data_IF_046708997367
#
_entry.id   IF_046708997367
#
_cell.length_a   1.000
_cell.length_b   1.000
_cell.length_c   1.000
_cell.angle_alpha   90.00
_cell.angle_beta   90.00
_cell.angle_gamma   90.00
#
_symmetry.space_group_name_H-M   'P 1'
#
loop_
_entity.id
_entity.type
_entity.pdbx_description
1 polymer ?
#
# COMPACT_ATOMS: atom_id res chain seq x y z
N UNK A 1 -7.62 0.82 -1.92
CA UNK A 1 -6.79 1.14 -2.84
C UNK A 1 -5.39 1.77 -3.27
N UNK A 2 -4.80 1.62 -1.92
CA UNK A 2 -3.01 1.61 -1.62
C UNK A 2 -2.64 0.22 -2.19
N UNK A 3 -3.34 -0.81 -1.80
CA UNK A 3 -3.37 -2.60 -2.25
C UNK A 3 -2.98 -2.44 -3.43
N UNK A 4 -4.42 -1.69 -4.42
CA UNK A 4 -4.13 -1.70 -5.74
C UNK A 4 -2.97 -0.57 -6.71
N UNK A 5 -2.88 0.25 -6.16
CA UNK A 5 -1.60 0.63 -6.52
C UNK A 5 -0.37 -0.02 -6.36
N UNK A 6 0.20 -0.26 -5.59
CA UNK A 6 1.42 -1.36 -5.29
C UNK A 6 1.41 -2.06 -6.30
N UNK A 7 0.40 -3.32 -6.43
CA UNK A 7 -0.25 -4.34 -7.08
C UNK A 7 0.11 -3.84 -8.45
N UNK A 8 -0.19 -2.91 -8.77
CA UNK A 8 -0.21 -1.83 -10.32
C UNK A 8 1.44 -1.97 -10.53
N UNK A 9 2.30 -1.26 -9.41
CA UNK A 9 3.62 -0.69 -9.81
C UNK A 9 4.50 -2.39 -9.83
N UNK A 10 4.03 -3.29 -9.02
CA UNK A 10 4.76 -4.40 -9.10
C UNK A 10 4.29 -5.32 -9.95
N UNK A 11 3.33 -4.90 -10.95
CA UNK A 11 3.09 -5.91 -12.29
C UNK A 11 3.94 -4.94 -13.15
N UNK A 12 4.01 -3.86 -13.40
CA UNK A 12 4.53 -2.86 -14.30
C UNK A 12 5.98 -3.48 -13.87
N UNK A 13 6.67 -3.13 -12.67
CA UNK A 13 8.01 -4.10 -12.68
C UNK A 13 8.20 -5.70 -12.94
N UNK A 14 7.18 -6.39 -13.26
CA UNK A 14 7.38 -7.66 -13.49
C UNK A 14 7.28 -7.48 -15.13
N UNK A 15 6.51 -7.22 -15.63
CA UNK A 15 6.60 -6.93 -16.88
C UNK A 15 7.78 -5.97 -17.58
N UNK A 16 8.48 -5.07 -16.79
CA UNK A 16 10.13 -4.41 -17.41
C UNK A 16 10.98 -5.67 -17.25
N UNK A 17 10.76 -6.78 -16.41
CA UNK A 17 11.87 -7.71 -16.01
C UNK A 17 11.17 -9.07 -16.66
N UNK A 18 9.92 -9.05 -17.30
CA UNK A 18 9.57 -10.56 -17.95
C UNK A 18 10.09 -10.18 -19.70
N UNK A 19 9.89 -8.84 -20.09
CA UNK A 19 10.17 -8.12 -21.51
C UNK A 19 9.06 -8.24 -21.88
N UNK A 20 7.60 -8.07 -21.54
CA UNK A 20 6.46 -8.13 -21.72
C UNK A 20 6.32 -6.31 -22.12
N UNK A 21 7.05 -5.88 -20.89
CA UNK A 21 6.64 -4.13 -21.63
C UNK A 21 7.39 -3.85 -22.76
N UNK A 22 8.62 -4.57 -23.45
CA UNK A 22 8.98 -3.91 -24.55
C UNK A 22 8.67 -4.94 -25.75
N UNK A 23 7.82 -5.87 -25.69
CA UNK A 23 7.44 -6.63 -26.26
C UNK A 23 7.31 -5.95 -27.91
N UNK A 24 6.52 -5.05 -27.95
CA UNK A 24 6.12 -4.63 -29.46
C UNK A 24 6.92 -3.75 -29.81
N UNK A 25 8.10 -3.48 -28.93
CA UNK A 25 9.05 -2.16 -29.23
C UNK A 25 10.22 -3.19 -29.73
N UNK A 26 10.16 -4.69 -29.68
CA UNK A 26 11.26 -5.46 -30.16
C UNK A 26 10.92 -6.13 -31.34
N UNK A 27 9.52 -6.54 -31.45
CA UNK A 27 8.89 -6.90 -32.42
C UNK A 27 9.08 -6.07 -33.62
N UNK A 28 8.82 -4.45 -33.49
CA UNK A 28 9.35 -3.47 -34.49
C UNK A 28 10.37 -3.61 -34.87
N UNK A 29 11.53 -3.89 -33.85
CA UNK A 29 12.93 -3.98 -34.47
C UNK A 29 13.93 -5.52 -34.80
N UNK A 30 12.34 -6.55 -34.97
CA UNK A 30 12.99 -8.01 -35.06
C UNK A 30 13.77 -8.84 -34.50
N UNK A 31 13.76 -8.19 -32.88
CA UNK A 31 14.91 -8.71 -31.78
C UNK A 31 13.77 -9.56 -31.34
N UNK A 32 13.48 -11.28 -31.30
CA UNK A 32 12.95 -12.21 -31.18
C UNK A 32 13.39 -12.92 -29.93
N UNK A 33 14.89 -12.56 -29.11
CA UNK A 33 15.32 -13.26 -28.26
C UNK A 33 14.94 -12.35 -26.63
N UNK A 34 14.65 -12.85 -25.99
CA UNK A 34 14.95 -12.55 -24.60
C UNK A 34 15.85 -12.06 -24.02
N UNK A 35 16.23 -10.91 -22.77
CA UNK A 35 17.61 -10.95 -22.81
C UNK A 35 17.71 -11.78 -21.94
N UNK A 36 19.48 -12.40 -21.99
CA UNK A 36 19.73 -13.08 -21.09
C UNK A 36 19.93 -12.34 -19.70
N UNK A 37 20.17 -13.06 -18.50
CA UNK A 37 20.07 -13.06 -17.21
C UNK A 37 21.72 -13.32 -17.18
N UNK A 38 22.40 -12.12 -16.35
CA UNK A 38 23.68 -12.40 -16.19
C UNK A 38 23.72 -11.25 -14.39
N UNK A 39 24.81 -12.38 -13.80
CA UNK A 39 25.13 -11.68 -12.72
C UNK A 39 25.42 -10.16 -12.35
N UNK A 40 25.22 -10.01 -11.63
CA UNK A 40 25.49 -8.33 -10.98
C UNK A 40 26.53 -7.52 -11.23
N UNK A 41 27.33 -8.76 -10.10
CA UNK A 41 29.14 -8.00 -10.73
C UNK A 41 29.53 -7.85 -12.36
N UNK A 42 29.18 -8.49 -13.00
CA UNK A 42 29.15 -8.45 -14.69
C UNK A 42 29.00 -6.89 -14.86
N UNK A 43 28.22 -6.32 -14.41
CA UNK A 43 27.82 -4.71 -14.95
C UNK A 43 28.60 -3.70 -13.84
N UNK A 44 29.52 -3.89 -12.85
CA UNK A 44 29.52 -3.23 -11.65
C UNK A 44 31.07 -2.71 -12.37
N UNK A 45 31.66 -1.66 -12.02
CA UNK A 45 32.26 -0.60 -12.33
C UNK A 45 33.21 -0.91 -10.59
N UNK A 46 32.41 0.06 -9.76
CA UNK A 46 32.74 0.02 -8.27
C UNK A 46 31.92 -0.42 -7.51
N UNK A 47 32.30 -1.43 -6.61
CA UNK A 47 31.24 -1.69 -5.40
C UNK A 47 31.83 -1.08 -4.09
N UNK A 48 31.43 -0.63 -3.11
CA UNK A 48 32.05 -0.03 -1.54
C UNK A 48 31.43 -0.23 -0.87
N UNK A 49 31.26 -1.01 0.39
CA UNK A 49 30.68 -0.97 1.78
C UNK A 49 30.92 0.66 2.39
N UNK A 50 29.99 1.41 3.13
CA UNK A 50 30.18 2.29 3.29
C UNK A 50 31.12 2.57 5.01
N UNK A 51 30.77 3.80 5.75
CA UNK A 51 31.28 3.98 7.15
C UNK A 51 30.94 3.56 8.08
N UNK A 52 32.03 2.84 9.27
CA UNK A 52 31.52 2.72 10.68
C UNK A 52 31.65 3.53 11.45
N UNK A 53 32.29 4.75 11.52
CA UNK A 53 32.35 5.72 12.80
C UNK A 53 31.57 5.96 13.44
N UNK A 54 30.71 6.52 14.17
CA UNK A 54 29.85 7.12 14.97
C UNK A 54 29.58 8.89 14.97
N UNK A 55 28.34 8.58 13.86
CA UNK A 55 28.02 9.96 13.39
C UNK A 55 27.72 11.02 14.46
N UNK A 56 27.13 12.28 14.70
CA UNK A 56 27.29 13.11 15.36
C UNK A 56 25.67 13.81 14.57
N UNK A 57 24.69 14.10 16.12
CA UNK A 57 23.31 14.70 15.23
C UNK A 57 23.03 15.98 14.57
N UNK A 58 24.30 16.78 14.85
CA UNK A 58 24.41 18.01 14.53
C UNK A 58 25.63 18.34 13.95
N UNK A 59 25.46 19.22 13.21
CA UNK A 59 27.35 20.10 12.66
C UNK A 59 27.58 20.43 13.85
N UNK A 60 29.49 20.23 13.42
CA UNK A 60 29.88 20.25 11.90
C UNK A 60 30.26 19.13 11.53
N UNK A 61 30.39 18.48 10.23
CA UNK A 61 31.03 17.50 9.21
C UNK A 61 29.82 17.33 8.06
N UNK A 62 30.45 16.76 7.48
CA UNK A 62 29.95 15.70 6.00
C UNK A 62 28.63 14.68 6.30
N UNK A 63 27.51 15.09 5.52
CA UNK A 63 26.19 14.93 5.75
C UNK A 63 26.38 13.17 5.39
N UNK A 64 25.97 12.34 6.40
CA UNK A 64 26.14 10.60 6.45
C UNK A 64 24.44 10.35 6.47
N UNK A 65 24.33 9.72 5.10
CA UNK A 65 22.80 9.03 5.09
C UNK A 65 22.57 8.09 6.49
N UNK A 66 21.09 7.99 6.97
CA UNK A 66 21.10 6.64 7.83
C UNK A 66 20.42 5.72 6.84
N UNK A 67 20.46 4.19 7.52
CA UNK A 67 19.90 3.18 6.91
C UNK A 67 18.25 3.55 6.73
N UNK A 68 17.65 4.37 7.64
CA UNK A 68 16.63 4.51 7.18
C UNK A 68 16.03 5.64 5.74
N UNK A 69 16.72 6.37 5.67
CA UNK A 69 16.94 7.21 4.24
C UNK A 69 16.95 6.44 2.85
N UNK A 70 17.14 5.34 2.58
CA UNK A 70 17.39 4.73 2.04
C UNK A 70 16.21 3.40 1.90
N UNK A 71 15.22 3.41 0.43
CA UNK A 71 14.05 2.18 0.27
C UNK A 71 13.81 1.96 -0.66
N UNK A 72 12.97 1.13 -1.14
CA UNK A 72 12.67 0.70 -2.57
C UNK A 72 12.81 1.79 -3.25
N UNK A 73 13.71 2.27 -4.47
CA UNK A 73 13.15 3.39 -5.35
C UNK A 73 13.29 4.65 -5.05
N UNK A 74 13.83 4.76 -3.39
CA UNK A 74 13.88 6.13 -3.17
C UNK A 74 15.08 6.24 -1.94
N UNK A 75 15.19 7.80 -2.11
CA UNK A 75 16.39 8.04 -1.02
C UNK A 75 15.82 9.43 -0.49
N UNK A 76 15.34 9.12 0.93
CA UNK A 76 15.31 10.55 2.11
C UNK A 76 16.52 11.09 1.96
N UNK A 77 16.92 12.50 1.39
CA UNK A 77 18.00 13.10 1.55
C UNK A 77 18.03 13.66 2.86
N UNK A 78 16.40 14.42 3.68
CA UNK A 78 16.39 14.98 4.96
C UNK A 78 16.93 13.79 6.28
N UNK A 79 16.71 12.32 5.88
CA UNK A 79 17.18 11.57 6.86
C UNK A 79 19.05 11.12 6.94
N UNK A 80 19.69 12.16 7.51
CA UNK A 80 21.22 12.02 7.38
C UNK A 80 21.47 12.26 9.10
N UNK A 81 22.52 12.10 9.14
CA UNK A 81 23.40 12.74 10.47
C UNK A 81 24.63 13.38 9.92
N UNK A 82 25.83 13.80 10.63
CA UNK A 82 26.87 14.68 10.76
C UNK A 82 28.13 13.41 11.20
N UNK A 83 29.25 13.62 9.86
CA UNK A 83 30.39 12.90 10.24
C UNK A 83 31.65 14.22 9.62
N UNK A 84 32.25 13.92 10.82
CA UNK A 84 33.84 14.48 10.56
C UNK A 84 34.92 13.46 9.53
N UNK A 85 34.72 13.65 8.30
CA UNK A 85 36.24 12.68 7.55
C UNK A 85 37.22 13.37 7.14
N UNK A 86 38.26 12.81 6.62
CA UNK A 86 39.41 13.18 6.20
C UNK A 86 39.00 13.91 4.82
N UNK A 87 40.11 14.36 3.92
CA UNK A 87 39.57 14.76 2.24
C UNK A 87 39.66 13.68 1.69
N UNK A 88 40.55 12.21 2.13
CA UNK A 88 40.75 11.33 1.47
C UNK A 88 39.35 10.55 1.54
N UNK A 89 38.59 10.27 2.56
CA UNK A 89 37.90 9.50 3.24
C UNK A 89 36.72 9.96 2.38
N UNK A 90 36.39 11.30 2.33
CA UNK A 90 35.30 12.16 1.82
C UNK A 90 35.52 11.95 0.47
N UNK A 91 36.51 12.28 -0.33
CA UNK A 91 36.48 11.88 -2.10
C UNK A 91 36.93 9.98 -2.14
N UNK A 92 36.71 9.56 -1.53
CA UNK A 92 36.41 7.57 -1.55
C UNK A 92 34.95 6.98 -1.55
N UNK A 93 34.22 7.68 -0.11
CA UNK A 93 32.91 7.72 -0.12
C UNK A 93 31.59 8.66 -0.45
N UNK A 94 32.42 9.70 -0.92
CA UNK A 94 31.02 10.63 -1.37
C UNK A 94 29.89 9.75 -2.20
N UNK A 95 28.84 10.29 -2.40
CA UNK A 95 28.00 10.37 -3.37
C UNK A 95 28.18 10.86 -4.41
N UNK A 96 28.26 10.06 -5.77
CA UNK A 96 28.04 10.78 -7.19
C UNK A 96 26.34 10.66 -8.02
N UNK A 97 26.03 11.40 -8.86
CA UNK A 97 24.90 11.00 -9.37
C UNK A 97 25.02 9.71 -10.60
N UNK A 98 24.20 9.24 -10.12
CA UNK A 98 24.06 7.66 -11.11
C UNK A 98 24.64 6.57 -9.95
N UNK A 99 24.88 6.88 -8.73
CA UNK A 99 25.36 6.05 -7.79
C UNK A 99 23.87 4.68 -7.16
N UNK A 100 24.08 3.34 -7.00
CA UNK A 100 22.89 2.86 -6.59
C UNK A 100 23.62 2.56 -5.15
N UNK A 101 22.29 2.60 -4.46
CA UNK A 101 22.69 2.53 -2.75
C UNK A 101 21.67 1.56 -2.30
N UNK A 102 22.35 0.13 -2.27
CA UNK A 102 21.94 -0.79 -1.70
C UNK A 102 22.04 -1.43 -0.06
N UNK A 103 20.73 -1.69 0.59
CA UNK A 103 20.51 -1.75 2.28
C UNK A 103 21.45 -2.99 2.25
N UNK A 104 22.40 -2.79 2.94
CA UNK A 104 23.15 -4.15 2.91
C UNK A 104 22.72 -5.14 4.36
N UNK A 105 22.22 -4.57 5.38
CA UNK A 105 21.84 -4.92 6.85
C UNK A 105 20.28 -3.84 7.27
N UNK A 106 19.41 -4.71 7.45
CA UNK A 106 17.96 -4.39 8.24
C UNK A 106 17.52 -4.90 9.04
N UNK A 107 16.49 -4.37 10.19
CA UNK A 107 15.86 -4.95 10.94
C UNK A 107 14.65 -6.18 9.91
N UNK A 108 14.28 -5.32 9.22
CA UNK A 108 13.18 -5.72 8.42
C UNK A 108 13.50 -6.47 7.07
N UNK A 109 13.12 -7.42 6.67
CA UNK A 109 13.54 -8.34 5.65
C UNK A 109 13.21 -7.75 4.35
N UNK A 110 12.38 -6.76 3.84
CA UNK A 110 11.76 -6.77 2.82
C UNK A 110 12.62 -5.28 2.36
N UNK A 111 13.24 -4.50 3.33
CA UNK A 111 14.48 -3.81 3.02
C UNK A 111 15.99 -4.21 2.72
N UNK A 112 16.26 -5.54 3.11
CA UNK A 112 17.45 -6.18 3.04
C UNK A 112 17.66 -6.37 1.54
N UNK A 113 18.82 -6.01 1.16
CA UNK A 113 19.08 -5.82 -0.54
C UNK A 113 18.44 -5.24 -1.66
N UNK A 114 17.13 -3.99 -0.71
CA UNK A 114 16.18 -3.33 -1.66
C UNK A 114 18.04 -1.76 -1.71
N UNK A 115 17.43 -1.40 -3.40
CA UNK A 115 18.28 -0.06 -4.03
C UNK A 115 17.61 0.81 -3.85
N UNK A 116 18.23 1.83 -4.23
CA UNK A 116 17.85 3.53 -4.59
C UNK A 116 18.31 4.07 -6.03
N UNK A 117 18.36 5.04 -6.85
CA UNK A 117 19.12 5.63 -8.05
C UNK A 117 19.65 6.74 -7.27
N UNK A 118 20.39 7.16 -6.67
CA UNK A 118 21.14 8.33 -6.52
C UNK A 118 20.66 9.31 -7.80
N UNK A 119 20.32 10.28 -8.24
CA UNK A 119 19.82 11.16 -9.33
C UNK A 119 20.26 12.68 -8.84
N UNK A 120 19.23 13.13 -8.19
CA UNK A 120 19.66 14.65 -7.76
C UNK A 120 19.51 14.54 -6.50
N UNK A 121 21.60 14.53 -6.05
CA UNK A 121 21.88 14.42 -4.86
C UNK A 121 21.61 16.49 -4.38
N UNK A 122 21.50 16.74 -3.32
CA UNK A 122 21.45 17.95 -2.80
C UNK A 122 22.64 19.12 -2.03
N UNK A 123 23.57 17.90 -2.25
CA UNK A 123 24.85 18.36 -1.13
C UNK A 123 25.42 17.11 -1.28
N UNK A 124 26.62 17.36 -0.34
CA UNK A 124 27.53 15.93 -0.34
C UNK A 124 27.15 15.16 0.78
N UNK A 125 26.96 13.92 0.17
CA UNK A 125 26.47 13.06 0.89
C UNK A 125 27.32 11.67 0.95
N UNK A 126 27.40 10.96 2.33
CA UNK A 126 28.25 9.85 2.31
C UNK A 126 27.58 8.66 3.35
N UNK A 127 27.98 7.76 3.16
CA UNK A 127 26.64 6.27 3.43
C UNK A 127 27.95 5.71 4.67
N UNK A 128 26.87 4.94 5.56
CA UNK A 128 27.30 3.74 6.46
C UNK A 128 27.39 2.66 6.11
N UNK A 129 28.22 1.87 6.84
CA UNK A 129 28.58 0.17 6.30
C UNK A 129 27.53 -0.52 6.38
N UNK A 130 25.98 -0.40 7.06
CA UNK A 130 24.91 -1.11 6.70
C UNK A 130 24.30 -0.52 5.33
N UNK A 131 25.11 -0.14 4.34
CA UNK A 131 24.52 0.52 2.86
C UNK A 131 25.98 0.00 2.13
N UNK A 132 25.27 0.26 0.68
CA UNK A 132 26.48 -0.60 0.16
C UNK A 132 26.11 0.05 -1.55
N UNK A 133 27.18 1.27 -2.03
CA UNK A 133 27.18 1.42 -3.25
C UNK A 133 27.78 0.81 -4.00
N UNK A 134 27.03 0.82 -5.00
CA UNK A 134 27.12 0.18 -6.63
C UNK A 134 27.51 0.98 -7.69
N UNK A 135 28.62 1.37 -8.44
CA UNK A 135 28.44 2.20 -9.91
C UNK A 135 28.44 1.43 -10.69
N UNK A 136 27.59 1.91 -11.73
CA UNK A 136 27.25 0.53 -12.86
C UNK A 136 28.46 1.10 -13.96
N UNK A 137 29.34 0.32 -14.86
CA UNK A 137 29.64 0.62 -16.29
C UNK A 137 28.37 0.88 -17.22
N UNK A 138 28.12 2.37 -16.95
CA UNK A 138 27.03 2.63 -17.77
C UNK A 138 26.68 2.13 -19.02
N UNK A 139 28.04 1.94 -19.99
CA UNK A 139 28.13 1.05 -21.36
C UNK A 139 27.55 -0.03 -21.19
N UNK A 140 27.04 -0.68 -20.17
CA UNK A 140 26.37 -2.01 -20.09
C UNK A 140 25.22 -2.32 -19.58
N UNK A 141 25.18 -1.19 -18.26
CA UNK A 141 23.81 -1.60 -17.51
C UNK A 141 23.73 0.21 -17.26
N UNK A 142 22.36 0.77 -17.28
CA UNK A 142 21.79 1.69 -16.88
C UNK A 142 21.64 1.72 -15.45
N UNK A 143 21.77 2.83 -14.48
CA UNK A 143 21.62 2.66 -12.57
C UNK A 143 20.20 2.44 -12.95
N UNK A 144 19.08 3.41 -13.25
CA UNK A 144 18.02 3.26 -13.31
C UNK A 144 17.15 2.52 -13.92
N UNK A 145 17.82 1.36 -15.21
CA UNK A 145 17.04 0.03 -15.22
C UNK A 145 17.45 -1.19 -13.94
N UNK A 146 19.03 -0.89 -13.68
CA UNK A 146 19.42 -2.01 -12.75
C UNK A 146 18.49 -1.86 -11.20
N UNK A 147 17.86 -0.63 -11.08
CA UNK A 147 17.02 -0.03 -9.96
C UNK A 147 15.23 -0.71 -10.36
N UNK A 148 14.93 -0.57 -11.47
CA UNK A 148 13.74 -0.97 -11.78
C UNK A 148 13.91 -2.85 -11.68
N UNK A 149 14.49 -3.37 -11.81
CA UNK A 149 15.32 -4.84 -12.19
C UNK A 149 15.58 -5.48 -10.50
N UNK A 150 16.13 -4.79 -9.79
CA UNK A 150 16.01 -5.26 -8.32
C UNK A 150 14.89 -4.62 -7.24
N UNK A 151 14.41 -3.94 -8.33
CA UNK A 151 12.71 -3.77 -7.21
C UNK A 151 11.74 -4.98 -7.53
N UNK A 152 12.20 -5.39 -9.04
CA UNK A 152 11.18 -6.83 -8.94
C UNK A 152 10.99 -7.81 -7.97
N UNK A 153 9.75 -8.57 -8.59
CA UNK A 153 9.46 -9.56 -7.05
C UNK A 153 10.16 -10.64 -6.90
N UNK A 154 10.42 -10.94 -8.38
CA UNK A 154 11.34 -12.33 -9.00
C UNK A 154 12.50 -12.12 -8.38
N UNK A 155 13.41 -11.06 -8.51
CA UNK A 155 14.84 -10.90 -7.92
C UNK A 155 14.40 -10.42 -6.42
N UNK A 156 13.55 -9.66 -5.54
CA UNK A 156 12.99 -9.48 -4.55
C UNK A 156 13.05 -10.70 -3.55
N UNK A 157 12.42 -11.52 -4.13
CA UNK A 157 12.06 -13.06 -3.34
C UNK A 157 13.45 -14.03 -3.59
N UNK A 158 14.57 -14.03 -4.54
CA UNK A 158 15.62 -14.34 -4.95
C UNK A 158 16.33 -13.73 -3.69
N UNK A 159 16.60 -12.52 -3.34
CA UNK A 159 17.27 -11.67 -2.44
C UNK A 159 16.91 -12.26 -1.38
N UNK A 160 16.14 -12.44 -0.85
CA UNK A 160 15.43 -12.61 0.53
C UNK A 160 15.21 -13.90 0.97
N UNK A 161 16.07 -15.00 -0.11
CA UNK A 161 16.22 -16.31 0.00
C UNK A 161 17.49 -16.52 0.18
N UNK A 162 18.31 -15.70 -0.15
CA UNK A 162 20.18 -15.45 0.32
C UNK A 162 20.52 -14.62 1.77
N UNK A 163 19.21 -14.24 2.11
CA UNK A 163 19.31 -13.08 3.41
C UNK A 163 19.76 -14.13 4.30
N UNK A 164 20.73 -13.60 5.09
CA UNK A 164 21.49 -14.42 6.38
C UNK A 164 20.89 -13.12 7.52
N UNK A 165 20.66 -14.18 8.57
CA UNK A 165 20.36 -13.48 10.18
C UNK A 165 21.84 -13.63 10.87
N UNK A 166 22.06 -12.54 11.80
CA UNK A 166 23.26 -12.47 12.93
C UNK A 166 23.13 -11.47 13.76
N UNK A 167 22.43 -11.84 14.86
CA UNK A 167 22.25 -10.83 16.26
C UNK A 167 21.36 -9.68 15.96
N UNK A 168 20.26 -10.51 15.22
CA UNK A 168 19.15 -9.60 15.55
C UNK A 168 18.78 -8.92 14.21
N UNK A 169 19.81 -8.60 13.41
CA UNK A 169 20.25 -7.93 12.28
C UNK A 169 19.72 -9.06 11.06
N UNK A 170 19.06 -8.76 9.87
CA UNK A 170 19.29 -9.43 8.42
C UNK A 170 20.24 -8.67 7.73
N UNK A 171 21.12 -9.40 6.65
CA UNK A 171 21.67 -8.65 5.96
C UNK A 171 22.02 -9.64 4.69
N UNK A 172 23.10 -9.11 3.52
CA UNK A 172 23.21 -9.42 2.38
C UNK A 172 24.66 -9.50 2.02
N UNK A 173 25.77 -10.32 1.69
CA UNK A 173 27.05 -10.03 1.54
C UNK A 173 27.05 -9.48 -0.08
N UNK A 174 28.05 -8.82 -0.06
CA UNK A 174 28.83 -7.85 -1.38
C UNK A 174 28.82 -9.21 -1.97
N UNK A 175 29.59 -10.45 -2.00
CA UNK A 175 29.68 -11.79 -2.71
C UNK A 175 27.94 -12.40 -2.78
N UNK A 176 27.47 -11.99 -2.58
CA UNK A 176 25.73 -12.89 -2.34
C UNK A 176 25.08 -11.92 -3.28
N UNK A 177 25.40 -10.65 -2.83
CA UNK A 177 24.82 -9.36 -3.95
C UNK A 177 25.35 -9.30 -5.24
N UNK A 178 26.52 -9.51 -5.47
CA UNK A 178 27.26 -9.47 -7.13
C UNK A 178 26.72 -10.75 -7.78
N UNK A 179 26.49 -11.95 -7.15
CA UNK A 179 26.05 -13.12 -7.71
C UNK A 179 24.43 -13.00 -8.15
N UNK A 180 23.87 -12.18 -7.51
CA UNK A 180 21.88 -12.16 -8.21
C UNK A 180 22.51 -11.63 -9.91
N UNK A 181 21.44 -12.75 -10.03
CA UNK A 181 21.19 -12.83 -11.63
C UNK A 181 19.74 -11.52 -12.18
N UNK A 182 19.83 -11.48 -12.99
CA UNK A 182 19.07 -10.06 -13.90
C UNK A 182 18.93 -10.17 -15.13
N UNK A 183 17.86 -9.61 -15.76
CA UNK A 183 17.81 -9.68 -17.31
C UNK A 183 18.50 -8.79 -17.92
N UNK A 184 19.88 -8.63 -18.82
CA UNK A 184 20.56 -7.40 -18.93
C UNK A 184 19.91 -7.50 -20.74
N UNK A 185 19.20 -6.57 -20.92
CA UNK A 185 19.14 -5.93 -22.63
C UNK A 185 20.15 -5.15 -23.30
N UNK A 186 19.83 -4.82 -24.33
CA UNK A 186 20.98 -3.34 -24.90
C UNK A 186 20.35 -2.30 -24.25
N UNK A 187 21.18 -1.66 -24.10
CA UNK A 187 20.89 -0.15 -23.24
C UNK A 187 20.01 1.06 -24.67
N UNK A 188 19.88 0.79 -25.85
CA UNK A 188 18.00 0.83 -26.15
C UNK A 188 16.94 0.26 -25.82
N UNK A 189 17.26 -0.81 -25.43
CA UNK A 189 15.77 -0.94 -24.78
C UNK A 189 15.96 -1.10 -23.35
N UNK A 190 17.10 -0.59 -22.46
CA UNK A 190 17.27 -0.39 -20.89
C UNK A 190 16.50 1.14 -21.00
N UNK A 191 16.91 2.03 -22.09
CA UNK A 191 16.10 3.63 -22.05
C UNK A 191 14.62 3.07 -22.24
N UNK A 192 14.20 2.44 -23.42
CA UNK A 192 12.80 2.33 -23.31
C UNK A 192 12.53 2.08 -22.14
N UNK A 193 12.45 0.77 -21.39
CA UNK A 193 12.33 0.06 -20.67
C UNK A 193 11.65 1.30 -19.01
N UNK A 194 12.83 2.13 -18.59
CA UNK A 194 13.07 2.71 -17.72
C UNK A 194 11.87 3.87 -18.33
N UNK A 195 11.78 4.53 -19.50
CA UNK A 195 10.97 5.74 -20.29
C UNK A 195 9.42 5.05 -19.58
N UNK A 196 9.04 4.09 -20.01
CA UNK A 196 7.58 3.37 -20.54
C UNK A 196 7.27 3.08 -18.70
N UNK A 197 8.66 2.69 -18.09
CA UNK A 197 7.83 2.35 -16.58
C UNK A 197 7.70 3.36 -15.97
N UNK A 198 8.59 5.10 -15.71
CA UNK A 198 8.41 5.98 -15.09
C UNK A 198 7.12 6.82 -15.61
N UNK A 199 6.53 6.35 -17.26
CA UNK A 199 5.58 6.90 -17.38
C UNK A 199 4.07 6.57 -16.49
N UNK A 200 4.17 5.02 -16.75
CA UNK A 200 3.08 4.61 -15.95
C UNK A 200 3.24 4.55 -14.53
N UNK A 201 4.55 5.05 -13.66
CA UNK A 201 4.36 5.20 -12.52
C UNK A 201 3.47 6.77 -12.27
N UNK A 202 4.72 7.96 -13.14
CA UNK A 202 3.80 8.81 -13.05
C UNK A 202 2.19 8.78 -13.06
N UNK A 203 1.49 8.05 -14.09
CA UNK A 203 0.29 8.27 -14.23
C UNK A 203 -0.25 7.27 -12.90
N UNK A 204 0.24 6.64 -12.35
CA UNK A 204 -0.11 5.91 -11.31
C UNK A 204 -0.02 7.03 -9.85
N UNK A 205 1.13 7.82 -9.94
CA UNK A 205 1.15 8.83 -8.58
C UNK A 205 -0.10 10.11 -9.18
N UNK A 206 -0.40 10.77 -10.23
CA UNK A 206 -1.19 11.57 -10.61
C UNK A 206 -2.71 11.13 -10.52
N UNK A 207 -3.08 9.59 -10.42
CA UNK A 207 -4.29 8.96 -9.85
C UNK A 207 -4.12 8.44 -8.21
N UNK A 208 -3.85 8.68 -7.77
CA UNK A 208 -3.51 8.65 -6.31
C UNK A 208 -3.75 10.00 -5.71
N UNK A 209 -2.69 10.95 -6.26
CA UNK A 209 -3.02 12.09 -6.18
C UNK A 209 -4.50 12.88 -5.84
N UNK A 210 -5.02 12.65 -7.15
CA UNK A 210 -6.50 13.17 -7.65
C UNK A 210 -7.86 12.04 -7.00
N UNK A 211 -7.52 10.67 -6.62
CA UNK A 211 -8.31 10.32 -5.52
C UNK A 211 -8.31 10.48 -4.16
N UNK A 212 -7.28 11.14 -3.68
CA UNK A 212 -6.89 11.49 -2.35
C UNK A 212 -7.85 13.21 -2.44
N UNK A 213 -7.28 13.93 -3.06
CA UNK A 213 -8.03 15.29 -3.84
C UNK A 213 -9.66 15.22 -3.33
N UNK A 214 -10.10 14.05 -4.22
CA UNK A 214 -11.60 14.06 -3.92
C UNK A 214 -12.03 13.55 -2.50
N UNK A 215 -11.26 12.45 -1.91
CA UNK A 215 -11.89 12.26 -0.95
C UNK A 215 -11.86 13.07 0.19
N UNK A 216 -10.84 14.03 0.28
CA UNK A 216 -11.00 15.17 1.01
C UNK A 216 -12.23 15.65 1.34
N UNK A 217 -12.26 15.89 -0.23
CA UNK A 217 -13.68 17.00 -0.93
C UNK A 217 -14.85 16.26 -0.12
N UNK A 218 -14.95 14.87 -0.44
CA UNK A 218 -16.07 14.17 0.12
C UNK A 218 -16.11 14.00 1.49
N UNK A 219 -15.04 14.45 2.39
CA UNK A 219 -14.83 14.07 3.68
C UNK A 219 -15.40 15.48 4.39
N UNK A 220 -15.38 16.63 3.58
CA UNK A 220 -15.81 17.96 4.15
C UNK A 220 -17.20 18.62 3.70
N UNK A 221 -17.40 17.98 1.95
CA UNK A 221 -19.35 18.13 1.70
C UNK A 221 -19.77 17.17 2.38
N UNK A 222 -19.83 16.29 2.93
CA UNK A 222 -21.04 15.49 3.74
C UNK A 222 -21.57 16.20 5.36
N UNK A 223 -20.44 16.52 6.19
CA UNK A 223 -20.99 17.31 7.62
C UNK A 223 -21.53 18.57 7.02
N UNK A 224 -20.33 19.41 5.90
CA UNK A 224 -21.71 21.08 4.97
C UNK A 224 -22.87 20.36 4.85
N UNK A 225 -22.99 19.46 4.15
CA UNK A 225 -24.51 19.25 3.38
C UNK A 225 -25.53 19.19 4.77
N UNK A 226 -25.24 17.98 5.67
CA UNK A 226 -26.07 17.69 7.01
C UNK A 226 -25.83 18.78 7.67
N UNK A 227 -25.14 19.85 8.04
CA UNK A 227 -25.00 20.80 8.74
C UNK A 227 -26.06 22.31 7.39
N UNK A 228 -26.13 21.93 6.78
CA UNK A 228 -27.01 22.70 5.78
C UNK A 228 -28.36 21.99 5.75
N UNK A 229 -28.51 20.92 5.83
CA UNK A 229 -29.92 20.16 6.05
C UNK A 229 -30.74 20.52 7.40
N UNK A 230 -29.63 20.38 8.22
CA UNK A 230 -29.92 20.94 9.85
C UNK A 230 -30.69 21.85 10.43
N UNK A 231 -29.99 22.44 9.07
CA UNK A 231 -30.59 24.12 9.49
C UNK A 231 -31.80 24.58 8.96
N UNK A 232 -32.02 23.61 7.82
CA UNK A 232 -33.10 23.71 6.96
C UNK A 232 -32.88 25.02 5.25
N UNK A 233 -31.40 25.01 5.45
CA UNK A 233 -30.89 25.73 4.05
C UNK A 233 -30.98 24.97 3.20
N UNK A 234 -31.31 23.43 3.11
CA UNK A 234 -30.93 22.90 1.59
C UNK A 234 -32.44 23.31 1.11
N UNK A 235 -33.51 23.94 1.19
CA UNK A 235 -34.28 24.31 0.73
C UNK A 235 -35.10 25.93 0.85
N UNK A 236 -35.73 26.91 0.28
CA UNK A 236 -36.35 27.95 0.48
C UNK A 236 -36.89 27.61 1.84
N UNK A 237 -37.17 28.00 2.68
CA UNK A 237 -37.95 28.23 4.15
C UNK A 237 -39.59 29.25 3.79
N UNK A 238 -40.86 28.14 3.89
CA UNK A 238 -41.83 28.97 4.37
C UNK A 238 -42.12 29.71 5.46
N UNK A 239 -42.26 31.17 5.31
CA UNK A 239 -42.78 32.33 6.21
C UNK A 239 -43.77 32.00 7.41
N UNK A 240 -44.54 31.30 7.26
CA UNK A 240 -46.11 30.32 7.73
C UNK A 240 -45.35 29.16 8.49
N UNK A 241 -44.66 28.58 8.28
CA UNK A 241 -44.11 27.81 9.24
C UNK A 241 -43.83 28.15 10.83
N UNK A 242 -44.18 27.21 11.34
CA UNK A 242 -44.05 27.48 13.17
C UNK A 242 -43.00 27.36 13.08
N UNK A 243 -41.86 27.90 14.08
CA UNK A 243 -40.83 27.77 14.45
C UNK A 243 -40.35 26.71 15.27
N UNK A 244 -39.29 25.95 15.06
CA UNK A 244 -39.05 24.58 15.74
C UNK A 244 -38.64 24.90 17.66
N UNK A 245 -38.73 26.41 17.70
CA UNK A 245 -38.71 26.69 19.54
C UNK A 245 -40.11 26.42 20.04
N UNK A 246 -41.31 26.56 19.10
CA UNK A 246 -42.44 26.59 19.90
C UNK A 246 -42.69 25.30 20.04
N UNK A 247 -42.36 23.99 19.29
CA UNK A 247 -42.96 22.84 19.21
C UNK A 247 -41.40 21.99 20.33
N UNK A 248 -40.47 22.67 20.63
CA UNK A 248 -39.87 22.40 21.66
C UNK A 248 -39.94 22.83 23.41
N UNK A 249 -40.39 23.86 23.02
CA UNK A 249 -41.33 23.90 24.17
C UNK A 249 -42.92 23.23 24.45
N UNK A 250 -43.53 22.88 23.24
CA UNK A 250 -44.37 21.72 23.65
C UNK A 250 -43.70 20.68 24.18
N UNK A 251 -43.19 19.97 23.33
CA UNK A 251 -42.36 18.67 23.78
C UNK A 251 -41.75 18.50 25.10
N UNK A 252 -41.27 19.94 25.82
CA UNK A 252 -40.22 20.30 27.26
C UNK A 252 -41.77 19.98 28.21
N UNK A 253 -43.01 20.72 28.26
CA UNK A 253 -44.13 20.93 28.57
C UNK A 253 -45.14 19.21 28.82
N UNK A 254 -44.96 18.80 28.22
CA UNK A 254 -45.24 17.66 28.02
C UNK A 254 -44.44 16.54 28.40
N UNK A 255 -43.03 16.00 28.25
CA UNK A 255 -42.36 15.68 28.98
C UNK A 255 -42.75 15.94 30.57
N UNK A 256 -42.46 16.97 31.23
CA UNK A 256 -42.78 17.59 32.49
C UNK A 256 -43.62 17.21 33.25
N UNK A 257 -44.85 17.07 32.35
CA UNK A 257 -46.35 16.66 32.39
C UNK A 257 -46.81 15.32 32.68
N UNK A 258 -45.67 14.57 31.81
CA UNK A 258 -45.51 13.44 32.03
C UNK A 258 -44.41 12.67 33.40
N UNK A 259 -43.35 13.31 33.37
CA UNK A 259 -42.70 12.91 34.44
C UNK A 259 -43.38 13.21 36.24
N UNK A 260 -44.16 14.36 35.75
CA UNK A 260 -44.92 14.70 36.96
C UNK A 260 -46.30 13.74 37.48
N UNK A 261 -46.73 12.88 36.17
CA UNK A 261 -47.72 12.28 36.29
C UNK A 261 -46.76 10.28 36.77
N UNK A 262 -45.77 10.35 37.07
CA UNK A 262 -45.59 9.17 37.92
C UNK A 262 -44.75 7.94 36.67
N UNK A 263 -45.10 8.24 35.23
CA UNK A 263 -44.71 7.25 34.57
C UNK A 263 -43.56 6.71 34.17
N UNK A 264 -42.85 6.13 34.94
CA UNK A 264 -41.65 5.82 35.13
C UNK A 264 -41.85 4.59 33.81
N UNK A 265 -40.59 4.99 32.58
CA UNK A 265 -40.19 4.29 32.17
C UNK A 265 -39.35 3.96 32.24
N UNK A 266 -39.70 2.32 32.07
CA UNK A 266 -38.38 1.42 32.68
C UNK A 266 -37.54 1.02 31.69
N UNK A 267 -36.32 2.15 31.57
CA UNK A 267 -35.45 1.43 30.39
C UNK A 267 -33.88 1.17 30.92
N UNK A 268 -33.39 -0.08 31.16
CA UNK A 268 -32.40 -0.23 31.46
C UNK A 268 -31.11 0.69 31.57
N UNK A 269 -30.52 0.96 32.55
CA UNK A 269 -29.34 2.04 32.42
C UNK A 269 -28.51 1.02 31.67
N UNK A 270 -27.84 1.12 30.69
CA UNK A 270 -26.37 0.76 30.10
C UNK A 270 -25.50 1.44 30.54
N UNK A 271 -24.76 1.51 31.38
CA UNK A 271 -23.43 2.64 31.34
C UNK A 271 -22.68 2.30 30.20
N UNK A 272 -22.79 3.48 29.06
CA UNK A 272 -21.82 4.14 27.56
C UNK A 272 -21.10 5.19 28.56
N UNK A 273 -20.08 5.17 28.86
CA UNK A 273 -19.26 6.46 28.84
C UNK A 273 -18.61 6.72 27.35
N UNK A 274 -19.45 8.20 27.31
CA UNK A 274 -19.13 8.31 25.76
C UNK A 274 -18.97 10.18 25.74
N UNK A 275 -17.63 10.39 25.21
CA UNK A 275 -17.17 11.83 25.59
C UNK A 275 -18.30 12.41 24.95
N UNK A 276 -18.59 13.48 25.50
CA UNK A 276 -19.61 14.85 25.37
C UNK A 276 -19.26 15.79 24.17
N UNK A 277 -18.08 15.52 23.65
CA UNK A 277 -17.61 16.23 22.39
C UNK A 277 -17.26 14.89 20.82
N UNK A 278 -18.03 13.68 20.95
CA UNK A 278 -18.22 12.88 20.12
C UNK A 278 -19.35 12.65 19.51
N UNK A 279 -19.61 13.52 18.39
CA UNK A 279 -20.98 12.79 17.74
C UNK A 279 -20.66 11.57 17.26
N UNK A 280 -21.57 10.63 17.78
CA UNK A 280 -21.18 9.42 16.84
C UNK A 280 -21.88 9.39 15.60
N UNK A 281 -20.68 9.56 14.69
CA UNK A 281 -20.51 8.94 13.47
C UNK A 281 -21.27 8.02 13.33
N UNK A 282 -22.46 7.79 12.86
CA UNK A 282 -23.31 6.63 12.71
C UNK A 282 -22.77 5.62 11.77
N UNK A 283 -22.02 4.34 12.07
CA UNK A 283 -20.95 3.84 11.21
C UNK A 283 -22.20 3.69 9.68
N UNK A 284 -21.68 3.84 8.88
CA UNK A 284 -22.25 3.54 7.15
C UNK A 284 -23.15 2.17 7.37
N UNK A 285 -24.12 2.39 7.00
CA UNK A 285 -25.38 1.15 6.79
C UNK A 285 -24.70 -0.27 6.40
N UNK A 286 -24.54 -1.03 7.05
CA UNK A 286 -23.63 -2.17 6.70
C UNK A 286 -24.79 -2.85 5.56
N UNK A 287 -24.27 -3.10 4.01
CA UNK A 287 -24.86 -3.95 3.68
C UNK A 287 -25.84 -5.25 3.72
N UNK A 288 -27.14 -5.28 3.01
CA UNK A 288 -27.59 -6.29 4.24
C UNK A 288 -27.35 -7.75 3.30
N UNK A 289 -26.50 -7.60 2.56
CA UNK A 289 -25.70 -8.91 1.87
C UNK A 289 -24.54 -8.85 1.63
N UNK A 290 -24.07 -8.16 2.53
CA UNK A 290 -22.28 -8.28 2.68
C UNK A 290 -21.45 -9.12 2.88
N UNK A 291 -21.91 -10.26 3.90
CA UNK A 291 -21.48 -11.46 4.30
C UNK A 291 -21.37 -12.34 3.35
N UNK A 292 -22.72 -12.79 2.69
CA UNK A 292 -23.33 -13.58 1.79
C UNK A 292 -22.74 -13.41 0.02
N UNK A 293 -22.52 -11.82 0.25
CA UNK A 293 -21.54 -11.50 -0.94
C UNK A 293 -20.36 -11.93 -0.83
N UNK A 294 -19.40 -11.54 -0.15
CA UNK A 294 -18.54 -12.44 0.25
C UNK A 294 -18.02 -13.79 -0.10
N UNK A 295 -18.76 -14.68 0.40
CA UNK A 295 -18.73 -16.23 0.37
C UNK A 295 -19.76 -16.30 -1.03
N UNK A 296 -19.78 -15.73 -1.86
CA UNK A 296 -20.14 -16.11 -3.51
C UNK A 296 -19.23 -15.36 -4.20
N UNK A 297 -17.96 -15.07 -3.89
CA UNK A 297 -17.01 -14.33 -4.25
C UNK A 297 -15.73 -15.18 -3.88
N UNK A 298 -15.49 -15.83 -2.64
CA UNK A 298 -15.03 -16.03 -2.27
C UNK A 298 -14.86 -18.26 -2.12
N UNK A 299 -15.97 -18.32 -1.72
CA UNK A 299 -16.21 -20.32 -1.69
C UNK A 299 -16.93 -19.95 0.17
N UNK A 300 -16.40 -21.12 0.42
CA UNK A 300 -16.46 -21.20 1.85
C UNK A 300 -15.21 -21.22 2.55
N UNK A 301 -16.14 -20.06 3.55
CA UNK A 301 -14.63 -19.60 4.49
C UNK A 301 -15.04 -19.49 5.83
N UNK A 302 -13.72 -19.94 6.66
CA UNK A 302 -13.85 -19.86 8.23
C UNK A 302 -14.72 -18.65 9.06
N UNK A 303 -15.05 -18.76 9.93
CA UNK A 303 -15.80 -17.29 10.29
C UNK A 303 -14.60 -16.44 10.40
N UNK A 304 -13.62 -16.60 11.14
CA UNK A 304 -12.47 -15.81 11.13
C UNK A 304 -11.90 -15.54 10.14
N UNK A 305 -12.28 -15.70 9.16
CA UNK A 305 -11.77 -15.49 7.94
C UNK A 305 -12.61 -14.55 7.07
N UNK A 306 -14.04 -15.00 7.07
CA UNK A 306 -15.05 -14.11 6.87
C UNK A 306 -14.85 -12.43 7.88
N UNK A 307 -14.69 -12.88 9.25
CA UNK A 307 -14.61 -11.34 9.23
C UNK A 307 -13.30 -10.15 8.88
N UNK A 308 -12.33 -11.09 8.56
CA UNK A 308 -11.40 -10.57 8.37
C UNK A 308 -11.79 -9.81 6.91
N UNK A 309 -12.24 -10.65 6.11
CA UNK A 309 -12.27 -10.15 4.96
C UNK A 309 -13.20 -9.07 4.78
N UNK A 310 -14.55 -9.04 5.74
CA UNK A 310 -15.54 -8.42 5.72
C UNK A 310 -15.33 -6.58 6.11
N UNK A 311 -14.05 -6.77 6.61
CA UNK A 311 -13.34 -5.39 7.71
C UNK A 311 -14.51 -4.89 8.56
N UNK A 312 -15.23 -5.47 8.96
CA UNK A 312 -16.13 -5.34 9.97
C UNK A 312 -15.75 -5.06 10.86
N UNK A 313 -16.12 -4.81 12.20
CA UNK A 313 -15.81 -4.61 13.66
C UNK A 313 -16.63 -5.58 14.39
N UNK A 314 -16.11 -6.92 15.18
CA UNK A 314 -16.54 -7.89 15.72
C UNK A 314 -17.91 -7.63 15.99
N UNK A 315 -18.28 -6.28 16.66
CA UNK A 315 -19.81 -6.71 17.15
C UNK A 315 -20.48 -6.57 15.82
N UNK A 316 -20.37 -5.46 15.24
CA UNK A 316 -21.09 -5.70 14.11
C UNK A 316 -21.15 -6.59 12.95
N UNK A 317 -19.86 -7.70 12.81
CA UNK A 317 -19.62 -8.62 12.31
C UNK A 317 -20.74 -9.58 13.20
N UNK A 318 -21.55 -9.83 14.25
CA UNK A 318 -21.28 -10.76 14.69
C UNK A 318 -23.08 -10.72 14.45
N UNK A 319 -23.73 -9.28 14.36
CA UNK A 319 -24.98 -8.94 14.42
C UNK A 319 -25.36 -8.84 12.96
N UNK A 320 -24.62 -8.95 11.79
CA UNK A 320 -24.21 -9.01 10.45
C UNK A 320 -24.63 -10.89 9.94
N UNK A 321 -23.70 -11.44 10.75
CA UNK A 321 -23.66 -13.19 10.87
C UNK A 321 -25.07 -13.76 11.02
N UNK A 322 -25.72 -13.12 12.15
CA UNK A 322 -26.93 -13.87 12.69
C UNK A 322 -28.06 -13.31 11.87
N UNK A 323 -28.27 -11.68 11.51
CA UNK A 323 -28.99 -11.57 10.68
C UNK A 323 -29.07 -12.28 9.10
N UNK A 324 -27.93 -12.24 8.38
CA UNK A 324 -27.91 -13.17 6.92
C UNK A 324 -28.17 -14.30 7.17
N UNK A 325 -27.76 -15.35 8.30
CA UNK A 325 -27.81 -16.60 8.58
C UNK A 325 -29.79 -17.30 8.87
N UNK A 326 -30.27 -16.04 9.54
CA UNK A 326 -31.70 -16.10 10.04
C UNK A 326 -32.78 -15.75 8.66
N UNK A 327 -32.32 -14.76 7.98
CA UNK A 327 -32.56 -15.09 6.60
C UNK A 327 -32.15 -16.10 5.37
N UNK A 328 -31.52 -17.37 6.18
CA UNK A 328 -31.35 -18.11 5.29
C UNK A 328 -30.16 -17.74 4.25
N UNK A 329 -29.51 -16.55 4.13
CA UNK A 329 -28.29 -16.10 3.01
C UNK A 329 -27.44 -17.03 3.29
N UNK A 330 -26.97 -17.45 4.15
CA UNK A 330 -25.39 -18.08 5.12
C UNK A 330 -25.82 -19.29 5.87
N UNK A 331 -25.57 -20.79 5.16
CA UNK A 331 -25.27 -21.64 5.88
C UNK A 331 -23.97 -22.11 6.47
N UNK A 332 -24.07 -23.18 7.82
CA UNK A 332 -22.95 -23.89 8.18
C UNK A 332 -22.73 -24.79 7.26
N UNK A 333 -21.44 -25.43 6.76
CA UNK A 333 -21.27 -26.62 6.21
C UNK A 333 -19.64 -27.08 6.80
N UNK A 334 -19.42 -28.50 6.98
CA UNK A 334 -19.08 -29.17 8.17
C UNK A 334 -17.68 -29.72 6.96
N UNK A 335 -16.67 -28.81 7.07
CA UNK A 335 -15.33 -29.27 6.45
C UNK A 335 -14.10 -30.33 7.40
N UNK A 336 -14.64 -31.45 7.63
CA UNK A 336 -13.66 -32.24 8.68
C UNK A 336 -14.13 -31.90 9.61
N UNK A 337 -13.03 -31.42 10.44
CA UNK A 337 -12.88 -30.64 11.95
C UNK A 337 -13.31 -29.45 12.23
N UNK A 338 -13.57 -28.70 10.71
CA UNK A 338 -13.87 -27.16 10.79
C UNK A 338 -15.21 -26.67 10.47
N UNK A 339 -15.39 -26.12 11.09
CA UNK A 339 -16.65 -25.00 10.71
C UNK A 339 -16.38 -23.74 9.72
N UNK A 340 -17.32 -24.19 8.64
CA UNK A 340 -16.90 -23.06 7.25
C UNK A 340 -18.71 -22.74 7.28
N UNK A 341 -18.54 -21.26 6.61
CA UNK A 341 -19.55 -20.52 5.97
C UNK A 341 -19.62 -20.66 4.90
N UNK A 342 -21.20 -21.08 4.13
CA UNK A 342 -21.54 -20.72 2.77
C UNK A 342 -22.75 -20.11 2.08
N UNK A 343 -22.28 -19.13 1.19
CA UNK A 343 -23.60 -18.79 0.53
C UNK A 343 -24.42 -19.71 0.30
N UNK A 344 -26.03 -19.97 0.78
CA UNK A 344 -27.06 -20.57 0.23
C UNK A 344 -27.47 -19.30 -1.30
N UNK A 345 -26.87 -20.73 -2.48
CA UNK A 345 -28.01 -20.17 -3.68
C UNK A 345 -29.45 -19.84 -3.31
N UNK A 346 -30.09 -18.63 -3.43
CA UNK A 346 -31.22 -19.05 -4.19
C UNK A 346 -31.67 -19.39 -5.74
N UNK A 347 -32.84 -19.98 -6.08
CA UNK A 347 -32.97 -21.10 -7.20
C UNK A 347 -33.42 -19.88 -8.58
N UNK A 348 -32.85 -18.99 -8.52
CA UNK A 348 -32.96 -18.15 -9.62
C UNK A 348 -31.82 -18.18 -10.93
N UNK A 349 -30.72 -18.11 -9.97
CA UNK A 349 -29.19 -18.06 -10.76
C UNK A 349 -28.65 -19.01 -11.74
N UNK A 350 -29.60 -20.20 -11.45
CA UNK A 350 -28.92 -21.03 -12.45
C UNK A 350 -29.28 -20.94 -13.79
N UNK A 351 -30.12 -19.90 -14.35
CA UNK A 351 -30.31 -19.67 -15.49
C UNK A 351 -29.31 -18.43 -16.26
N UNK A 352 -28.20 -18.52 -15.96
CA UNK A 352 -27.20 -17.24 -16.15
C UNK A 352 -26.07 -18.00 -16.64
N UNK A 353 -25.39 -19.16 -16.48
CA UNK A 353 -24.13 -19.75 -15.88
C UNK A 353 -24.16 -20.94 -17.28
N UNK A 354 -25.44 -21.02 -17.73
CA UNK A 354 -25.34 -22.50 -18.54
C UNK A 354 -25.54 -22.08 -20.29
N UNK A 355 -25.26 -20.95 -20.67
CA UNK A 355 -25.54 -20.65 -21.95
C UNK A 355 -24.20 -20.01 -22.83
N UNK A 356 -22.95 -20.54 -22.11
CA UNK A 356 -22.00 -20.16 -22.86
C UNK A 356 -20.61 -21.43 -23.71
N UNK A 357 -21.13 -22.68 -23.08
CA UNK A 357 -20.08 -24.23 -23.02
C UNK A 357 -20.54 -24.79 -24.37
N UNK A 358 -21.90 -24.26 -25.52
CA UNK A 358 -22.73 -24.85 -26.22
C UNK A 358 -22.51 -24.41 -27.49
N UNK A 359 -21.84 -23.87 -28.19
CA UNK A 359 -21.24 -23.42 -29.95
C UNK A 359 -19.73 -23.07 -30.00
N UNK A 360 -19.36 -24.11 -30.79
CA UNK A 360 -17.67 -24.10 -30.85
C UNK A 360 -16.74 -25.39 -31.25
N UNK A 361 -17.60 -26.02 -32.50
CA UNK A 361 -16.70 -26.70 -33.27
C UNK A 361 -15.18 -26.58 -33.78
#
# INVERSE_FOLDING_TARGET
MAAILKRFRQAVLAAATSGELTREWREARGIESLPRKIPLGEVIHEMRNGLSPKPSLNPPGVKILRIGAVRPGTIDWTDHRYLELSDKDLAAFRLEAGDLIFTRYNGTLEFVGACANATSIPDVYVYPDKLIRVRCDTSRALPAYVEISFSSVEIRDHIEGLVKSSAGQKGISGTDLKNIFFPLPSIEEQIEIVHQVQALFTLADQLESRLSAARKLVDRLTPALLAKAFRGALVPQDPNDEPASVLLERIRAARQAEAAAGKASRRGRCKAAANPNQLPLAAAPVPPDLLSGLLRECGALSERALLAASELDPDQFRVQLIREQDAGAIRRAADGERVMLEATTSRSDTASSMRYQATGK
#
